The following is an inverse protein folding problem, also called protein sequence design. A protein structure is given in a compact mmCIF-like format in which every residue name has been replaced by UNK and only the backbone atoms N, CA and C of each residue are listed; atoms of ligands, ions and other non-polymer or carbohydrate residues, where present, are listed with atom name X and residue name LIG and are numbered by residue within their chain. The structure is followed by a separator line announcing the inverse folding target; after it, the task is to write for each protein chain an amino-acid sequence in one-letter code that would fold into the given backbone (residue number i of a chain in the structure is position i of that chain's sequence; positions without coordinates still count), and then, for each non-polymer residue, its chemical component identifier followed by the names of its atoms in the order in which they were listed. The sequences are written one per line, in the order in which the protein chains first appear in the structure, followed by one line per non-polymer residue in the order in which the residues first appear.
data_IF_434380593458
#
_entry.id   IF_434380593458
#
_cell.length_a   1.000
_cell.length_b   1.000
_cell.length_c   1.000
_cell.angle_alpha   90.00
_cell.angle_beta   90.00
_cell.angle_gamma   90.00
#
_symmetry.space_group_name_H-M   'P 1'
#
loop_
_entity.id
_entity.type
_entity.pdbx_description
1 polymer ?
#
# COMPACT_ATOMS: atom_id res chain seq x y z
N UNK A 1 -24.06 -10.04 -18.76
CA UNK A 1 -23.87 -9.01 -17.89
C UNK A 1 -24.52 -9.10 -16.64
N UNK A 2 -23.10 -8.61 -16.05
CA UNK A 2 -23.02 -8.48 -14.38
C UNK A 2 -24.29 -7.37 -13.56
N UNK A 3 -24.84 -8.12 -13.05
CA UNK A 3 -25.70 -7.27 -12.25
C UNK A 3 -25.27 -6.11 -11.51
N UNK A 4 -25.98 -4.84 -11.04
CA UNK A 4 -25.40 -4.15 -10.78
C UNK A 4 -24.76 -4.12 -9.15
N UNK A 5 -25.50 -5.00 -8.56
CA UNK A 5 -25.21 -5.87 -7.42
C UNK A 5 -24.27 -6.31 -7.25
N UNK A 6 -23.87 -7.34 -8.07
CA UNK A 6 -23.00 -8.36 -7.78
C UNK A 6 -21.14 -7.42 -8.21
N UNK A 7 -21.21 -6.30 -9.48
CA UNK A 7 -20.07 -5.45 -9.30
C UNK A 7 -20.35 -4.93 -8.45
N UNK A 8 -20.86 -3.96 -7.23
CA UNK A 8 -21.11 -3.61 -5.97
C UNK A 8 -19.93 -4.54 -5.19
N UNK A 9 -20.65 -5.52 -5.02
CA UNK A 9 -19.99 -6.66 -4.14
C UNK A 9 -18.80 -6.95 -4.04
N UNK A 10 -17.88 -7.55 -5.54
CA UNK A 10 -17.09 -7.42 -6.05
C UNK A 10 -16.34 -6.52 -5.96
N UNK A 11 -16.24 -5.04 -6.23
CA UNK A 11 -15.77 -3.69 -5.57
C UNK A 11 -15.44 -3.87 -4.27
N UNK A 12 -16.37 -3.72 -3.10
CA UNK A 12 -16.30 -4.14 -1.74
C UNK A 12 -15.20 -4.87 -1.61
N UNK A 13 -15.54 -6.34 -1.89
CA UNK A 13 -14.19 -7.45 -1.72
C UNK A 13 -12.69 -6.95 -1.93
N UNK A 14 -12.89 -6.45 -3.32
CA UNK A 14 -11.38 -6.45 -4.01
C UNK A 14 -10.69 -5.25 -3.29
N UNK A 15 -11.17 -4.48 -2.11
CA UNK A 15 -10.94 -2.90 -1.92
C UNK A 15 -10.67 -3.36 -0.42
N UNK A 16 -10.93 -4.12 -0.02
CA UNK A 16 -11.27 -4.97 1.47
C UNK A 16 -9.35 -6.09 1.18
N UNK A 17 -9.34 -6.47 0.13
CA UNK A 17 -8.31 -7.52 0.42
C UNK A 17 -6.96 -6.30 0.18
N UNK A 18 -7.30 -4.81 -0.72
CA UNK A 18 -6.10 -4.17 -1.02
C UNK A 18 -5.92 -3.53 0.59
N UNK A 19 -6.79 -3.38 1.96
CA UNK A 19 -6.84 -3.07 2.65
C UNK A 19 -5.64 -3.80 3.71
N UNK A 20 -5.30 -5.55 3.25
CA UNK A 20 -4.57 -6.34 3.85
C UNK A 20 -3.23 -6.12 3.38
N UNK A 21 -3.01 -5.92 2.06
CA UNK A 21 -2.02 -5.48 1.36
C UNK A 21 -0.65 -4.54 2.38
N UNK A 22 -0.91 -4.05 2.85
CA UNK A 22 0.00 -3.58 3.81
C UNK A 22 0.48 -4.42 5.06
N UNK A 23 -0.30 -5.62 5.39
CA UNK A 23 0.19 -6.29 6.82
C UNK A 23 1.92 -6.85 6.52
N UNK A 24 2.70 -6.69 7.53
CA UNK A 24 3.98 -7.03 7.78
C UNK A 24 4.75 -6.55 6.51
N UNK A 25 4.63 -5.57 6.23
CA UNK A 25 5.08 -4.91 5.40
C UNK A 25 6.63 -4.14 5.59
N UNK A 26 6.84 -4.01 6.42
CA UNK A 26 7.80 -3.29 7.17
C UNK A 26 8.79 -4.83 7.77
N UNK A 27 9.99 -4.90 7.16
CA UNK A 27 10.97 -6.19 7.65
C UNK A 27 11.18 -6.11 9.04
N UNK A 28 11.49 -6.68 9.65
CA UNK A 28 11.38 -6.93 11.69
C UNK A 28 13.18 -6.52 12.07
N UNK A 29 13.64 -5.31 12.34
CA UNK A 29 15.25 -5.49 12.41
C UNK A 29 16.05 -6.11 12.82
N UNK A 30 15.95 -7.17 13.11
CA UNK A 30 17.04 -8.40 13.37
C UNK A 30 17.03 -9.23 12.20
N UNK A 31 17.36 -8.86 10.99
CA UNK A 31 17.77 -9.47 10.04
C UNK A 31 16.71 -10.64 9.30
N UNK A 32 15.32 -10.31 9.93
CA UNK A 32 14.52 -11.24 9.39
C UNK A 32 14.60 -11.65 7.42
N UNK A 33 14.67 -12.51 7.35
CA UNK A 33 14.92 -13.57 6.00
C UNK A 33 13.50 -13.23 5.13
N UNK A 34 13.61 -13.34 3.72
CA UNK A 34 12.56 -12.83 3.01
C UNK A 34 11.23 -14.15 3.26
N UNK A 35 11.35 -15.26 3.78
CA UNK A 35 10.73 -16.68 4.05
C UNK A 35 10.34 -16.12 5.63
N UNK A 36 10.83 -15.88 6.34
CA UNK A 36 10.28 -15.26 7.82
C UNK A 36 9.68 -14.01 7.69
N UNK A 37 9.39 -13.10 6.47
CA UNK A 37 8.84 -12.15 6.57
C UNK A 37 7.14 -12.13 5.64
N UNK A 38 7.66 -13.11 4.82
CA UNK A 38 6.53 -13.76 3.97
C UNK A 38 5.71 -14.74 4.79
N UNK A 39 5.83 -15.49 5.63
CA UNK A 39 5.23 -16.10 6.34
C UNK A 39 4.43 -15.71 7.40
N UNK A 40 4.72 -14.36 7.98
CA UNK A 40 4.24 -13.09 8.75
C UNK A 40 3.46 -12.70 8.25
N UNK A 41 3.12 -12.10 6.80
CA UNK A 41 2.35 -11.54 5.72
C UNK A 41 1.40 -12.53 5.75
N UNK A 42 1.43 -13.82 5.27
CA UNK A 42 0.57 -14.96 4.85
C UNK A 42 -0.17 -15.35 6.27
N UNK A 43 0.19 -15.28 7.73
CA UNK A 43 0.15 -15.55 9.14
C UNK A 43 -1.80 -14.22 9.19
N UNK A 44 -1.16 -12.88 9.03
CA UNK A 44 -1.55 -11.83 9.37
C UNK A 44 -2.72 -11.43 7.91
N UNK A 45 -2.53 -11.55 7.22
CA UNK A 45 -3.54 -11.78 6.14
C UNK A 45 -4.70 -12.74 6.15
N UNK A 46 -3.85 -14.21 6.55
CA UNK A 46 -5.30 -15.09 6.59
C UNK A 46 -6.03 -14.62 8.45
N UNK A 47 -5.50 -14.06 9.24
CA UNK A 47 -6.04 -13.40 10.38
C UNK A 47 -7.06 -12.76 10.10
N UNK A 48 -6.85 -11.84 9.30
CA UNK A 48 -7.69 -10.65 9.06
C UNK A 48 -8.65 -11.08 8.20
N UNK A 49 -8.37 -12.26 7.30
CA UNK A 49 -9.89 -12.73 6.32
C UNK A 49 -10.68 -12.98 6.91
N UNK A 50 -10.09 -13.83 7.90
CA UNK A 50 -10.88 -15.39 8.92
C UNK A 50 -11.84 -14.19 9.72
N UNK A 51 -11.58 -13.20 9.98
CA UNK A 51 -11.97 -11.90 10.93
C UNK A 51 -13.36 -11.19 10.18
N UNK A 52 -13.10 -11.30 8.87
CA UNK A 52 -13.68 -10.43 7.97
C UNK A 52 -14.75 -10.86 6.99
N UNK A 53 -16.42 -10.43 7.41
CA UNK A 53 -17.10 -11.23 6.91
C UNK A 53 -17.42 -10.96 5.19
N UNK A 54 -17.63 -12.12 4.36
CA UNK A 54 -17.89 -12.57 3.13
C UNK A 54 -16.47 -12.42 2.26
N UNK A 55 -15.94 -13.08 2.97
CA UNK A 55 -14.38 -13.44 2.75
C UNK A 55 -14.14 -14.98 3.22
N UNK A 56 -15.18 -15.60 3.64
CA UNK A 56 -15.05 -17.25 4.57
C UNK A 56 -14.89 -18.11 2.76
N UNK A 57 -15.37 -17.48 2.02
CA UNK A 57 -15.17 -18.70 0.72
C UNK A 57 -13.55 -18.31 -0.16
N UNK A 58 -12.69 -17.37 0.42
CA UNK A 58 -11.09 -17.10 0.10
C UNK A 58 -9.99 -18.15 0.92
N UNK A 59 -9.28 -18.39 0.26
CA UNK A 59 -7.61 -18.54 0.63
C UNK A 59 -6.63 -18.13 0.07
N UNK A 60 -6.10 -17.64 0.61
CA UNK A 60 -4.38 -17.09 0.35
C UNK A 60 -3.83 -18.66 -0.29
N UNK A 61 -3.49 -18.52 -1.66
CA UNK A 61 -2.82 -19.36 -2.22
C UNK A 61 -1.81 -19.23 -3.43
N UNK A 62 -1.24 -18.14 -3.10
CA UNK A 62 0.01 -17.29 -3.24
C UNK A 62 0.87 -16.13 -2.55
N UNK A 63 1.61 -15.89 -2.32
CA UNK A 63 2.07 -14.68 -1.76
C UNK A 63 3.59 -14.22 -2.46
N UNK A 64 3.98 -12.99 -3.08
CA UNK A 64 5.37 -12.78 -3.31
C UNK A 64 5.71 -11.89 -3.12
N UNK A 65 7.00 -11.43 -2.72
CA UNK A 65 7.99 -9.82 -2.63
C UNK A 65 8.93 -10.14 -3.49
N UNK A 66 9.08 -8.84 -4.16
CA UNK A 66 10.33 -8.31 -4.53
C UNK A 66 11.71 -8.20 -4.21
N UNK A 67 12.88 -8.79 -5.10
CA UNK A 67 13.74 -9.35 -3.84
C UNK A 67 14.39 -7.86 -3.18
N UNK A 68 14.16 -7.00 -3.13
CA UNK A 68 14.42 -5.64 -2.25
C UNK A 68 13.22 -5.69 -0.90
N UNK A 69 11.95 -6.28 -1.15
CA UNK A 69 11.00 -5.98 -0.25
C UNK A 69 10.20 -5.41 -0.43
N UNK A 70 10.51 -4.12 -1.18
CA UNK A 70 9.52 -2.84 -1.45
C UNK A 70 8.07 -3.14 -2.29
N UNK A 71 7.65 -4.49 -3.20
CA UNK A 71 6.92 -4.64 -3.67
C UNK A 71 6.46 -6.27 -3.43
N UNK A 72 5.21 -5.93 -3.08
CA UNK A 72 4.34 -7.62 -2.84
C UNK A 72 3.25 -7.82 -3.25
N UNK A 73 2.66 -8.75 -3.66
CA UNK A 73 1.32 -9.21 -3.99
C UNK A 73 0.78 -10.72 -3.62
N UNK A 74 -0.26 -10.61 -3.83
CA UNK A 74 -0.92 -12.69 -3.29
C UNK A 74 -2.28 -12.38 -3.95
N UNK A 75 -2.34 -13.61 -3.98
CA UNK A 75 -3.85 -14.53 -4.44
C UNK A 75 -4.10 -15.07 -3.48
N UNK A 76 -5.68 -14.82 -3.50
CA UNK A 76 -6.79 -15.32 -2.79
C UNK A 76 -7.64 -16.58 -4.20
N UNK A 77 -8.23 -17.73 -4.10
CA UNK A 77 -8.52 -18.33 -4.17
C UNK A 77 -9.89 -18.63 -3.64
N UNK A 78 -11.73 -18.55 -4.74
CA UNK A 78 -12.22 -19.20 -4.00
C UNK A 78 -12.46 -20.62 -3.88
N UNK A 79 -12.61 -21.02 -2.37
CA UNK A 79 -13.11 -22.50 -2.31
C UNK A 79 -14.05 -22.95 -2.75
N UNK A 80 -15.27 -22.48 -3.43
CA UNK A 80 -16.06 -23.04 -4.09
C UNK A 80 -16.23 -23.12 -4.98
N UNK A 81 -15.32 -22.13 -5.75
CA UNK A 81 -15.63 -22.13 -6.61
C UNK A 81 -14.00 -21.52 -7.62
N UNK A 82 -13.10 -22.97 -7.61
CA UNK A 82 -11.22 -22.78 -7.87
C UNK A 82 -11.29 -22.36 -8.99
N UNK A 83 -11.80 -21.65 -10.14
CA UNK A 83 -11.62 -20.72 -11.39
C UNK A 83 -11.93 -19.46 -10.76
N UNK A 84 -12.60 -18.85 -9.39
CA UNK A 84 -12.62 -17.43 -9.36
C UNK A 84 -11.25 -17.14 -8.12
N UNK A 85 -10.09 -16.25 -9.09
CA UNK A 85 -9.04 -15.97 -8.21
C UNK A 85 -8.75 -14.18 -8.36
N UNK A 86 -8.05 -13.67 -7.44
CA UNK A 86 -8.31 -12.14 -6.71
C UNK A 86 -6.46 -12.43 -6.66
N UNK A 87 -5.88 -11.33 -7.12
CA UNK A 87 -4.64 -11.15 -7.21
C UNK A 87 -4.53 -9.62 -6.43
N UNK A 88 -3.89 -9.41 -5.33
CA UNK A 88 -3.80 -7.83 -4.94
C UNK A 88 -2.62 -7.61 -4.79
N UNK A 89 -2.46 -6.47 -5.47
CA UNK A 89 -1.04 -5.64 -5.37
C UNK A 89 -0.49 -4.59 -4.14
N UNK A 90 0.55 -4.59 -3.39
CA UNK A 90 0.89 -3.71 -2.45
C UNK A 90 0.63 -2.30 -2.97
N UNK A 91 0.65 -1.37 -2.40
CA UNK A 91 0.46 -0.10 -2.67
C UNK A 91 2.15 0.57 -1.81
N UNK A 92 2.69 1.40 -2.12
CA UNK A 92 3.83 2.29 -1.12
C UNK A 92 3.23 2.95 0.23
N UNK A 93 3.95 3.41 1.45
CA UNK A 93 3.57 3.97 1.87
C UNK A 93 4.53 5.52 2.10
N UNK A 94 3.94 6.28 1.08
CA UNK A 94 4.52 7.44 0.94
C UNK A 94 4.32 8.87 2.23
N UNK A 95 5.67 9.62 2.60
CA UNK A 95 5.23 10.66 3.69
C UNK A 95 5.00 11.87 2.85
N UNK A 96 4.77 12.41 1.65
CA UNK A 96 4.82 13.36 0.97
C UNK A 96 4.85 13.38 -0.60
N UNK A 97 4.04 14.27 -1.39
CA UNK A 97 3.91 14.38 -2.68
C UNK A 97 5.35 14.33 -3.42
N UNK A 98 6.29 15.02 -2.62
CA UNK A 98 7.62 14.72 -3.15
C UNK A 98 8.28 13.49 -2.90
N UNK A 99 8.12 12.58 -2.21
CA UNK A 99 8.57 11.03 -1.65
C UNK A 99 7.70 10.47 -3.10
N UNK A 100 6.62 10.67 -3.29
CA UNK A 100 5.79 10.15 -4.32
C UNK A 100 6.14 10.07 -5.60
N UNK A 101 6.55 11.41 -6.05
CA UNK A 101 7.30 11.56 -7.33
C UNK A 101 8.25 11.20 -7.21
N UNK A 102 9.44 10.96 -6.65
CA UNK A 102 10.75 10.55 -6.75
C UNK A 102 10.62 8.75 -6.25
N UNK A 103 9.78 8.11 -5.63
CA UNK A 103 9.14 7.34 -6.18
C UNK A 103 8.72 6.17 -7.16
N UNK A 104 8.29 7.02 -8.30
CA UNK A 104 7.53 6.98 -9.34
C UNK A 104 8.45 7.40 -10.26
N UNK A 105 9.55 7.88 -10.17
CA UNK A 105 10.30 8.62 -11.33
C UNK A 105 9.77 9.30 -12.71
N UNK A 106 8.69 10.14 -12.08
CA UNK A 106 7.58 10.65 -12.66
C UNK A 106 8.33 11.83 -13.97
N UNK A 107 9.20 12.47 -13.65
CA UNK A 107 10.05 13.14 -14.78
C UNK A 107 10.67 12.64 -15.94
N UNK A 108 10.60 11.25 -15.84
CA UNK A 108 10.71 10.56 -16.83
C UNK A 108 9.68 9.50 -17.28
N UNK A 109 10.19 9.06 -18.72
CA UNK A 109 8.61 8.16 -19.40
C UNK A 109 9.83 7.19 -20.39
N UNK A 110 9.25 5.83 -20.19
CA UNK A 110 9.67 4.88 -21.05
C UNK A 110 8.68 4.35 -21.81
N UNK A 111 9.11 3.59 -22.41
CA UNK A 111 8.15 2.59 -23.89
C UNK A 111 7.46 1.30 -22.81
N UNK A 112 5.97 1.51 -22.80
CA UNK A 112 5.72 0.25 -22.10
C UNK A 112 5.45 -1.11 -23.09
N UNK A 113 6.37 -1.69 -23.33
CA UNK A 113 6.33 -2.53 -24.60
C UNK A 113 5.96 -4.02 -24.00
N UNK A 114 5.86 -4.38 -22.74
CA UNK A 114 5.67 -5.61 -22.26
C UNK A 114 4.05 -5.39 -22.06
N UNK A 115 3.08 -4.66 -22.07
CA UNK A 115 1.60 -5.00 -22.72
C UNK A 115 1.48 -5.53 -24.09
N UNK A 116 2.13 -6.18 -24.76
CA UNK A 116 2.14 -6.41 -25.85
C UNK A 116 2.03 -5.34 -26.90
N UNK A 117 1.20 -5.58 -28.17
CA UNK A 117 1.48 -4.69 -29.29
C UNK A 117 0.36 -3.54 -29.53
N UNK A 118 0.80 -2.39 -29.36
CA UNK A 118 -0.46 -1.04 -29.06
C UNK A 118 -0.82 -0.82 -30.60
N UNK A 119 -1.92 -0.34 -30.71
CA UNK A 119 -2.81 0.55 -32.06
C UNK A 119 -1.75 1.13 -32.78
N UNK A 120 -1.76 0.50 -34.21
CA UNK A 120 -1.22 1.46 -34.86
C UNK A 120 -0.91 2.95 -34.90
N UNK A 121 0.39 3.56 -34.98
CA UNK A 121 0.42 5.04 -34.64
C UNK A 121 0.11 5.10 -33.31
N UNK A 122 0.14 4.49 -32.36
CA UNK A 122 -0.02 4.60 -30.95
C UNK A 122 1.48 4.84 -30.39
N UNK A 123 1.64 5.61 -29.09
CA UNK A 123 3.36 5.44 -28.39
C UNK A 123 3.02 5.07 -27.13
N UNK A 124 2.20 4.39 -26.55
CA UNK A 124 1.51 4.46 -24.99
C UNK A 124 3.75 4.53 -23.98
N UNK A 125 3.65 5.50 -23.75
CA UNK A 125 4.74 5.70 -22.30
C UNK A 125 3.85 5.36 -20.61
N UNK A 126 5.10 5.04 -19.97
CA UNK A 126 4.40 5.32 -18.73
C UNK A 126 5.35 5.76 -17.80
N UNK A 127 5.38 6.18 -16.78
CA UNK A 127 6.38 6.66 -15.60
C UNK A 127 7.83 5.90 -15.14
N UNK A 128 9.00 6.34 -15.39
CA UNK A 128 10.04 5.38 -14.99
C UNK A 128 9.88 4.26 -14.35
N UNK A 129 9.56 4.96 -12.79
CA UNK A 129 9.25 4.19 -11.58
C UNK A 129 8.32 3.26 -11.27
N UNK A 130 7.09 3.43 -12.19
CA UNK A 130 5.83 2.78 -12.76
C UNK A 130 6.62 1.36 -13.30
N UNK A 131 7.14 1.94 -14.54
CA UNK A 131 7.87 0.76 -15.07
C UNK A 131 8.72 -0.46 -13.91
N UNK A 132 9.67 -0.02 -13.40
CA UNK A 132 10.72 -0.77 -12.09
C UNK A 132 9.60 -1.29 -11.63
N UNK A 133 8.51 -0.52 -10.81
CA UNK A 133 7.51 -1.32 -10.01
C UNK A 133 7.10 -2.37 -10.88
N UNK A 134 6.26 -2.14 -11.86
CA UNK A 134 6.27 -3.29 -12.06
C UNK A 134 7.67 -4.40 -12.78
N UNK A 135 8.39 -4.27 -13.34
CA UNK A 135 9.57 -5.16 -13.04
C UNK A 135 9.73 -6.04 -11.89
N UNK A 136 9.82 -5.16 -10.54
CA UNK A 136 10.28 -5.60 -9.48
C UNK A 136 8.75 -6.12 -9.11
N UNK A 137 7.46 -6.44 -9.26
CA UNK A 137 6.58 -7.24 -9.05
C UNK A 137 6.17 -8.40 -9.96
N UNK A 138 6.63 -8.48 -11.45
CA UNK A 138 6.27 -9.64 -11.91
C UNK A 138 7.54 -10.37 -11.97
N UNK A 139 8.76 -10.42 -11.15
CA UNK A 139 10.31 -11.04 -10.95
C UNK A 139 9.82 -11.21 -9.00
N UNK A 140 8.89 -11.01 -8.69
CA UNK A 140 8.75 -11.06 -7.65
C UNK A 140 8.35 -12.47 -7.00
N UNK A 141 8.87 -13.33 -5.58
CA UNK A 141 8.78 -14.67 -5.77
C UNK A 141 7.77 -15.36 -4.57
N UNK A 142 7.39 -16.03 -4.31
CA UNK A 142 6.46 -17.12 -3.46
C UNK A 142 7.78 -17.63 -2.86
N UNK A 143 8.39 -17.74 -1.62
CA UNK A 143 8.76 -18.61 -1.03
C UNK A 143 8.37 -19.76 -0.24
N UNK A 144 7.26 -19.72 -0.26
CA UNK A 144 6.29 -20.57 0.47
C UNK A 144 5.77 -21.75 0.02
N UNK A 145 5.48 -22.85 0.79
CA UNK A 145 5.10 -24.06 -0.04
C UNK A 145 3.04 -23.72 -0.30
N UNK A 146 2.66 -22.86 -0.96
CA UNK A 146 1.27 -22.30 -0.90
C UNK A 146 1.44 -23.16 -2.65
N UNK A 147 -0.40 -23.11 -2.36
CA UNK A 147 -0.56 -24.04 -3.88
C UNK A 147 -0.86 -23.91 -4.59
N UNK A 148 -0.06 -22.62 -5.08
CA UNK A 148 0.26 -21.52 -6.58
C UNK A 148 1.61 -21.97 -6.62
N UNK A 149 2.32 -22.85 -6.21
CA UNK A 149 3.97 -23.18 -6.00
C UNK A 149 4.47 -22.11 -5.29
N UNK A 150 6.19 -22.23 -5.48
CA UNK A 150 7.22 -21.44 -5.34
C UNK A 150 7.29 -20.95 -6.96
N UNK A 151 7.83 -19.38 -6.64
CA UNK A 151 8.02 -18.78 -8.02
C UNK A 151 7.29 -17.68 -8.16
N UNK A 152 7.30 -16.81 -9.10
CA UNK A 152 6.51 -15.99 -10.19
C UNK A 152 4.75 -15.79 -9.91
N UNK A 153 4.29 -15.10 -9.93
CA UNK A 153 2.71 -15.04 -10.32
C UNK A 153 2.58 -15.17 -11.15
N UNK A 154 2.89 -15.56 -12.76
CA UNK A 154 2.68 -16.04 -13.87
C UNK A 154 3.10 -17.49 -13.35
N UNK A 155 3.81 -18.01 -12.95
CA UNK A 155 4.17 -19.61 -12.85
C UNK A 155 3.10 -20.17 -11.86
N UNK A 156 2.32 -18.93 -10.68
CA UNK A 156 1.20 -19.52 -9.70
C UNK A 156 0.05 -19.67 -10.65
N UNK A 157 -0.12 -18.61 -11.26
CA UNK A 157 -1.30 -18.42 -12.77
C UNK A 157 -1.51 -19.39 -13.08
N UNK A 158 -0.66 -19.82 -13.77
CA UNK A 158 -0.16 -21.14 -14.51
C UNK A 158 -0.51 -22.14 -13.87
N UNK A 159 -0.37 -22.19 -12.68
CA UNK A 159 -0.50 -23.74 -11.70
C UNK A 159 -1.88 -23.82 -11.20
N UNK A 160 -2.77 -22.42 -11.21
CA UNK A 160 -4.03 -22.43 -10.25
C UNK A 160 -4.79 -22.33 -11.14
N UNK A 161 -5.02 -22.08 -12.80
CA UNK A 161 -5.57 -21.71 -13.84
C UNK A 161 -5.74 -22.93 -14.94
N UNK A 162 -4.45 -23.47 -14.43
CA UNK A 162 -3.87 -24.22 -16.01
C UNK A 162 -4.20 -24.35 -17.03
N UNK A 163 -4.18 -25.12 -18.20
CA UNK A 163 -3.75 -24.48 -19.62
C UNK A 163 -5.29 -24.20 -20.67
N UNK A 164 -6.22 -24.89 -20.18
CA UNK A 164 -7.07 -25.03 -20.72
C UNK A 164 -8.65 -24.92 -20.35
N UNK A 165 -8.85 -25.02 -18.94
CA UNK A 165 -9.63 -24.30 -18.46
C UNK A 165 -10.27 -22.70 -18.51
N UNK A 166 -11.51 -22.62 -18.57
CA UNK A 166 -11.55 -21.03 -18.33
C UNK A 166 -11.49 -20.55 -16.78
N UNK A 167 -10.95 -19.55 -16.76
CA UNK A 167 -11.14 -18.41 -14.92
C UNK A 167 -11.11 -17.26 -15.23
N UNK A 168 -11.63 -16.61 -14.54
CA UNK A 168 -11.71 -15.39 -13.66
C UNK A 168 -10.46 -14.76 -12.90
N UNK A 169 -9.74 -13.78 -13.00
CA UNK A 169 -8.65 -13.44 -12.34
C UNK A 169 -8.76 -12.41 -12.22
N UNK A 170 -9.68 -11.67 -10.53
CA UNK A 170 -9.33 -10.09 -10.30
C UNK A 170 -8.56 -9.65 -10.23
N UNK A 171 -7.80 -8.84 -10.71
CA UNK A 171 -6.31 -7.90 -10.82
C UNK A 171 -6.79 -6.52 -9.41
N UNK A 172 -6.43 -6.78 -8.64
CA UNK A 172 -6.99 -5.52 -7.66
C UNK A 172 -5.83 -4.43 -7.15
N UNK A 173 -5.73 -3.55 -6.69
CA UNK A 173 -4.75 -2.68 -5.80
C UNK A 173 -4.97 -1.36 -5.45
N UNK A 174 -4.37 -0.37 -4.36
CA UNK A 174 -4.87 0.51 -3.75
C UNK A 174 -3.51 1.19 -4.14
N UNK A 175 -3.28 2.13 -4.08
CA UNK A 175 -2.52 3.50 -3.92
C UNK A 175 -1.76 2.45 -5.61
N UNK A 176 -0.27 2.88 -5.10
CA UNK A 176 0.86 2.42 -6.26
C UNK A 176 0.13 0.89 -6.74
N UNK A 177 -0.12 0.03 -5.47
CA UNK A 177 -1.00 -1.08 -6.32
C UNK A 177 -2.16 -0.88 -7.26
N UNK A 178 -2.60 0.08 -7.27
CA UNK A 178 -3.94 0.42 -8.08
C UNK A 178 -2.84 1.15 -9.61
N UNK A 179 -1.96 1.39 -9.32
CA UNK A 179 -0.64 1.87 -10.88
C UNK A 179 -0.51 0.68 -11.19
N UNK A 180 -0.20 -0.53 -10.47
CA UNK A 180 0.77 -1.24 -10.91
C UNK A 180 -0.86 -2.37 -11.67
N UNK A 181 -1.76 -2.75 -11.53
CA UNK A 181 -2.90 -3.14 -11.83
C UNK A 181 -2.80 -2.69 -13.86
N UNK A 182 -2.80 -1.37 -13.54
CA UNK A 182 -3.10 -0.66 -14.93
C UNK A 182 -1.86 -1.17 -16.06
N UNK A 183 -1.01 -1.47 -15.63
CA UNK A 183 0.41 -2.25 -16.05
C UNK A 183 0.60 -3.60 -16.30
N UNK A 184 0.09 -4.19 -14.92
CA UNK A 184 0.47 -5.77 -14.63
C UNK A 184 -0.89 -6.42 -16.11
N UNK A 185 -2.18 -5.72 -15.30
CA UNK A 185 -3.42 -6.23 -16.27
C UNK A 185 -3.00 -6.53 -17.92
N UNK A 186 -2.34 -5.48 -18.71
CA UNK A 186 -2.10 -5.73 -19.95
C UNK A 186 -1.13 -6.68 -20.40
N UNK A 187 0.16 -7.00 -19.50
CA UNK A 187 1.07 -7.66 -19.71
C UNK A 187 0.54 -9.29 -19.05
N UNK A 188 -0.09 -9.22 -18.25
CA UNK A 188 -0.77 -10.73 -18.24
C UNK A 188 -1.59 -11.44 -18.95
N UNK A 189 -2.59 -10.46 -19.76
CA UNK A 189 -3.39 -10.66 -20.52
C UNK A 189 -2.50 -11.18 -22.03
N UNK A 190 -1.67 -10.55 -22.32
CA UNK A 190 -0.83 -10.70 -23.53
C UNK A 190 0.47 -12.06 -23.13
N UNK A 191 0.49 -12.22 -22.20
CA UNK A 191 1.51 -13.41 -21.71
C UNK A 191 0.32 -14.78 -21.75
N UNK A 192 -0.99 -14.48 -20.99
CA UNK A 192 -2.02 -15.40 -21.19
C UNK A 192 -2.56 -15.99 -22.27
N UNK A 193 -2.99 -14.92 -23.43
CA UNK A 193 -3.09 -15.14 -24.73
C UNK A 193 -2.53 -16.36 -25.10
N UNK A 194 -1.00 -16.53 -25.07
CA UNK A 194 -0.88 -17.72 -25.46
C UNK A 194 -0.68 -18.72 -24.53
N UNK A 195 -0.97 -18.81 -23.11
CA UNK A 195 -0.67 -20.13 -22.36
C UNK A 195 -2.10 -20.38 -22.62
N UNK A 196 -3.12 -19.99 -21.64
CA UNK A 196 -4.01 -20.14 -21.88
C UNK A 196 -5.44 -19.28 -21.95
N UNK A 197 -5.80 -18.65 -23.58
CA UNK A 197 -7.16 -17.73 -24.06
C UNK A 197 -8.15 -17.62 -23.11
N UNK A 198 -8.60 -18.81 -22.58
CA UNK A 198 -9.70 -18.61 -21.42
C UNK A 198 -10.17 -18.00 -20.35
N UNK A 199 -8.91 -17.87 -20.31
CA UNK A 199 -8.59 -16.64 -18.72
C UNK A 199 -8.81 -15.34 -18.96
N UNK A 200 -9.94 -14.81 -18.53
CA UNK A 200 -10.22 -13.38 -18.19
C UNK A 200 -9.78 -12.63 -17.00
N UNK A 201 -9.10 -11.77 -17.36
CA UNK A 201 -8.82 -10.62 -16.33
C UNK A 201 -9.73 -9.11 -15.60
N UNK A 202 -10.05 -9.31 -14.91
CA UNK A 202 -10.75 -8.39 -14.56
C UNK A 202 -10.33 -7.26 -13.86
N UNK A 203 -10.43 -5.73 -13.79
CA UNK A 203 -9.53 -4.60 -13.49
C UNK A 203 -10.52 -3.74 -12.20
N UNK A 204 -9.70 -3.53 -11.05
CA UNK A 204 -10.51 -3.01 -10.00
C UNK A 204 -9.44 -2.03 -9.24
N UNK A 205 -8.59 -0.58 -9.73
CA UNK A 205 -8.04 0.01 -8.97
C UNK A 205 -9.04 1.11 -7.67
N UNK A 206 -7.93 1.20 -7.02
CA UNK A 206 -8.46 2.04 -5.63
C UNK A 206 -7.31 3.11 -6.04
N UNK A 207 -7.98 4.09 -5.79
CA UNK A 207 -6.75 5.63 -5.66
C UNK A 207 -5.50 5.43 -6.16
N UNK A 208 -5.57 5.01 -7.68
CA UNK A 208 -4.81 4.64 -8.56
C UNK A 208 -4.09 6.12 -9.07
N UNK A 209 -2.75 6.61 -8.83
CA UNK A 209 -2.17 7.79 -9.45
C UNK A 209 -2.01 6.77 -11.30
N UNK A 210 -1.56 8.11 -11.83
CA UNK A 210 -1.36 7.93 -13.52
C UNK A 210 0.02 7.08 -13.80
N UNK A 211 -0.52 5.54 -14.30
CA UNK A 211 1.06 5.07 -14.86
C UNK A 211 1.47 5.99 -15.96
N UNK A 212 0.90 6.70 -17.15
CA UNK A 212 1.32 6.93 -18.17
C UNK A 212 0.63 7.87 -18.95
N UNK A 213 0.87 8.16 -20.30
CA UNK A 213 0.27 9.46 -21.19
C UNK A 213 -0.62 8.68 -21.62
N UNK A 214 -1.55 9.51 -22.77
CA UNK A 214 -2.82 9.27 -23.23
C UNK A 214 -3.04 7.86 -24.28
N UNK A 215 -1.78 7.99 -24.83
CA UNK A 215 -2.01 6.93 -25.81
C UNK A 215 -1.60 5.44 -25.01
N UNK A 216 -1.04 5.55 -23.58
CA UNK A 216 -1.17 4.77 -22.52
C UNK A 216 -2.29 4.08 -22.04
N UNK A 217 -3.35 4.93 -21.72
CA UNK A 217 -4.53 5.16 -20.99
C UNK A 217 -5.23 4.58 -22.21
N UNK A 218 -6.15 5.05 -23.19
CA UNK A 218 -6.27 4.69 -24.22
C UNK A 218 -6.71 3.04 -24.43
N UNK A 219 -5.11 2.78 -24.44
CA UNK A 219 -5.10 1.71 -24.94
C UNK A 219 -5.40 0.47 -23.91
N UNK A 220 -5.04 0.55 -22.38
CA UNK A 220 -6.00 0.15 -21.49
C UNK A 220 -7.46 0.24 -21.24
N UNK A 221 -7.71 1.26 -21.43
CA UNK A 221 -9.37 0.98 -21.60
C UNK A 221 -10.07 0.59 -22.66
N UNK A 222 -9.61 0.41 -23.73
CA UNK A 222 -9.63 0.17 -24.65
C UNK A 222 -9.38 -1.93 -24.61
N UNK A 223 -8.61 -2.63 -23.64
CA UNK A 223 -8.63 -3.72 -23.00
C UNK A 223 -9.10 -4.03 -22.17
N UNK A 224 -9.52 -3.04 -21.40
CA UNK A 224 -10.36 -3.36 -19.91
C UNK A 224 -11.90 -2.54 -19.60
N UNK A 225 -12.71 -2.58 -20.41
CA UNK A 225 -13.72 -1.32 -21.07
C UNK A 225 -14.50 -1.71 -19.39
N UNK A 226 -14.73 -2.54 -19.21
CA UNK A 226 -15.57 -2.72 -17.62
C UNK A 226 -14.53 -2.65 -16.72
N UNK A 227 -13.29 -2.52 -16.73
CA UNK A 227 -12.51 -1.84 -15.53
C UNK A 227 -13.05 -0.94 -14.49
N UNK A 228 -12.78 -1.52 -13.30
CA UNK A 228 -13.43 -0.50 -12.23
C UNK A 228 -12.33 0.87 -11.40
N UNK A 229 -12.04 1.43 -12.44
CA UNK A 229 -11.14 2.72 -11.41
C UNK A 229 -11.97 3.44 -10.07
N UNK A 230 -12.20 3.23 -8.87
CA UNK A 230 -12.64 3.69 -8.05
C UNK A 230 -11.45 5.02 -7.63
N UNK A 231 -12.11 5.96 -7.13
CA UNK A 231 -11.68 7.59 -6.61
C UNK A 231 -12.25 7.67 -6.05
N UNK A 232 -11.51 8.53 -5.13
CA UNK A 232 -12.19 9.83 -4.26
C UNK A 232 -11.60 10.90 -4.48
N UNK A 233 -12.78 11.90 -4.58
CA UNK A 233 -12.57 13.09 -5.50
C UNK A 233 -11.28 13.86 -4.60
N UNK A 234 -11.13 14.15 -3.47
CA UNK A 234 -10.68 14.65 -2.62
C UNK A 234 -9.21 13.44 -2.47
N UNK A 235 -9.06 12.59 -2.57
CA UNK A 235 -7.66 11.97 -3.02
C UNK A 235 -6.50 12.46 -3.80
N UNK A 236 -5.67 13.31 -3.33
CA UNK A 236 -4.62 13.65 -4.55
C UNK A 236 -3.63 12.91 -5.44
N UNK A 237 -3.73 11.57 -4.80
CA UNK A 237 -3.28 10.34 -4.89
C UNK A 237 -3.62 9.67 -6.67
N UNK A 238 -4.92 9.74 -6.20
CA UNK A 238 -5.70 9.56 -7.32
C UNK A 238 -5.54 10.25 -8.31
N UNK A 239 -5.30 11.85 -7.94
CA UNK A 239 -5.11 12.94 -9.17
C UNK A 239 -3.81 13.50 -9.51
N UNK A 240 -2.79 12.75 -8.98
CA UNK A 240 -1.58 13.35 -9.70
C UNK A 240 -1.15 11.96 -10.40
N UNK A 241 -0.68 12.06 -11.55
CA UNK A 241 -0.02 13.40 -11.64
C UNK A 241 -0.88 14.42 -12.93
N UNK A 242 -1.56 14.25 -13.47
CA UNK A 242 -2.56 14.84 -14.46
C UNK A 242 -3.39 16.03 -13.78
N UNK A 243 -3.52 15.96 -12.74
CA UNK A 243 -4.58 17.20 -12.15
C UNK A 243 -3.42 18.12 -11.29
N UNK A 244 -2.38 18.69 -11.42
CA UNK A 244 -1.25 19.45 -10.41
C UNK A 244 -1.72 20.62 -11.26
N UNK A 245 -2.17 21.16 -11.77
CA UNK A 245 -2.40 22.51 -12.47
C UNK A 245 -3.33 23.69 -11.48
N UNK A 246 -3.64 25.00 -12.18
CA UNK A 246 -4.27 25.37 -11.44
C UNK A 246 -6.01 25.59 -11.96
N UNK A 247 -6.93 25.70 -11.00
CA UNK A 247 -8.06 25.39 -11.38
C UNK A 247 -8.80 25.30 -9.58
N UNK A 248 -10.55 24.99 -9.97
CA UNK A 248 -11.02 24.73 -8.78
C UNK A 248 -11.13 23.19 -8.75
N UNK A 249 -10.75 22.48 -9.43
CA UNK A 249 -11.18 21.00 -9.69
C UNK A 249 -9.71 20.37 -9.31
N UNK A 250 -8.83 20.97 -9.64
CA UNK A 250 -7.17 20.81 -9.10
C UNK A 250 -7.32 20.47 -7.94
N UNK A 251 -5.61 19.63 -8.06
CA UNK A 251 -5.10 19.02 -6.14
C UNK A 251 -5.10 20.56 -5.82
N UNK A 252 -4.85 21.87 -6.24
CA UNK A 252 -4.78 22.97 -5.54
C UNK A 252 -5.40 23.32 -4.65
N UNK A 253 -6.74 23.11 -5.16
CA UNK A 253 -8.21 23.45 -4.77
C UNK A 253 -8.58 22.48 -3.38
N UNK A 254 -8.02 21.43 -3.01
CA UNK A 254 -9.00 20.40 -2.12
C UNK A 254 -8.59 20.95 -0.93
N UNK A 255 -9.34 20.05 -0.32
CA UNK A 255 -9.33 20.64 1.15
C UNK A 255 -9.90 21.60 1.48
N UNK A 256 -11.25 22.24 0.76
CA UNK A 256 -12.26 23.31 0.94
C UNK A 256 -12.59 23.31 2.43
N UNK A 257 -12.68 24.80 3.44
CA UNK A 257 -13.86 24.53 4.27
C UNK A 257 -14.71 24.00 4.77
N UNK A 258 -14.47 23.35 5.72
CA UNK A 258 -13.48 23.46 7.17
C UNK A 258 -11.96 22.65 6.87
N UNK A 259 -11.71 22.12 5.75
CA UNK A 259 -10.53 21.57 5.38
C UNK A 259 -9.47 23.09 5.67
N UNK A 260 -8.36 21.86 5.36
CA UNK A 260 -6.48 22.94 5.33
C UNK A 260 -6.86 23.20 3.81
N UNK A 261 -7.47 24.53 3.42
CA UNK A 261 -6.91 24.43 1.91
C UNK A 261 -5.35 24.96 1.61
N UNK A 262 -5.42 24.51 0.46
CA UNK A 262 -3.87 24.37 0.20
C UNK A 262 -2.76 25.80 0.44
N UNK A 263 -3.68 26.59 -0.28
CA UNK A 263 -2.92 28.52 -0.41
C UNK A 263 -2.79 28.73 1.30
N UNK A 264 -3.42 28.21 2.12
CA UNK A 264 -3.34 28.67 3.81
C UNK A 264 -2.41 27.74 4.75
N UNK A 265 -2.11 26.56 4.06
CA UNK A 265 -1.46 25.68 4.75
C UNK A 265 0.24 26.01 4.55
N UNK A 266 1.59 26.36 4.90
CA UNK A 266 2.80 26.41 5.41
C UNK A 266 3.58 25.39 6.09
N UNK A 267 4.88 25.49 5.20
CA UNK A 267 6.08 24.79 6.15
C UNK A 267 6.80 25.50 6.92
N UNK A 268 7.77 24.96 7.51
CA UNK A 268 8.91 25.88 9.07
C UNK A 268 9.28 26.61 8.15
N UNK A 269 9.36 26.64 6.47
CA UNK A 269 10.08 27.87 5.88
C UNK A 269 8.80 29.13 5.13
N UNK A 270 7.74 28.80 5.99
CA UNK A 270 6.71 29.82 5.17
C UNK A 270 6.41 29.65 3.73
N UNK A 271 6.60 28.40 2.89
CA UNK A 271 6.47 28.04 1.71
C UNK A 271 4.71 27.44 2.09
N UNK A 272 4.30 27.83 0.89
CA UNK A 272 2.39 27.10 0.65
C UNK A 272 2.39 25.82 0.17
N UNK A 273 1.96 24.85 1.18
CA UNK A 273 1.63 23.91 -0.22
C UNK A 273 1.36 24.32 -1.13
N UNK A 274 0.60 24.84 -1.52
CA UNK A 274 -0.03 25.20 -3.25
C UNK A 274 1.14 25.93 -3.81
N UNK A 275 2.19 26.27 -3.56
CA UNK A 275 3.78 26.70 -4.11
C UNK A 275 4.32 25.28 -4.21
N UNK A 276 4.05 24.09 -3.63
CA UNK A 276 5.02 23.34 -3.60
C UNK A 276 4.23 22.37 -4.71
N UNK A 277 3.04 22.27 -4.98
CA UNK A 277 2.35 21.80 -5.44
C UNK A 277 2.34 22.30 -7.17
N UNK A 278 2.34 23.76 -6.96
CA UNK A 278 3.09 24.46 -8.18
C UNK A 278 4.35 24.40 -8.93
N UNK A 279 5.25 23.81 -7.94
CA UNK A 279 6.86 23.80 -8.21
C UNK A 279 6.75 22.55 -8.63
N UNK A 280 5.74 20.77 -8.43
CA UNK A 280 5.65 20.18 -9.04
C UNK A 280 5.27 19.96 -10.40
N UNK A 281 4.27 20.73 -10.47
CA UNK A 281 3.68 20.77 -11.77
C UNK A 281 4.97 21.28 -12.94
N UNK A 282 5.36 22.69 -12.37
CA UNK A 282 6.48 23.25 -13.27
C UNK A 282 7.82 21.95 -13.73
N UNK A 283 8.68 21.43 -12.66
CA UNK A 283 9.31 20.19 -13.05
C UNK A 283 8.71 19.16 -13.78
N UNK A 284 7.44 19.14 -13.82
CA UNK A 284 7.21 18.13 -14.95
C UNK A 284 6.78 18.42 -15.84
N UNK A 285 6.78 19.97 -16.82
CA UNK A 285 6.19 20.40 -17.36
C UNK A 285 7.75 20.85 -18.20
N UNK A 286 8.71 21.38 -16.88
CA UNK A 286 10.25 21.56 -17.92
C UNK A 286 11.07 20.00 -18.41
N UNK A 287 10.50 18.90 -17.13
CA UNK A 287 10.88 17.60 -18.02
C UNK A 287 10.67 17.11 -19.49
N UNK A 288 9.80 17.50 -20.27
CA UNK A 288 9.44 17.13 -21.55
C UNK A 288 8.72 15.68 -21.49
N UNK A 289 8.40 15.65 -20.83
CA UNK A 289 7.34 14.28 -21.03
C UNK A 289 6.11 14.36 -21.33
N UNK A 290 5.27 13.38 -21.79
CA UNK A 290 4.10 13.63 -22.22
C UNK A 290 3.27 13.85 -21.33
N UNK A 291 2.27 14.24 -20.93
CA UNK A 291 1.37 14.74 -20.14
C UNK A 291 0.76 12.96 -19.85
N UNK A 292 0.73 13.38 -18.45
CA UNK A 292 0.06 12.01 -17.64
C UNK A 292 -1.52 12.00 -18.18
N UNK A 293 -1.92 10.60 -18.23
CA UNK A 293 -3.64 10.21 -18.06
C UNK A 293 -3.70 9.79 -17.44
N UNK A 294 -5.43 9.76 -16.92
CA UNK A 294 -5.84 8.56 -15.97
C UNK A 294 -6.60 7.89 -17.20
N UNK A 295 -6.60 6.26 -17.22
CA UNK A 295 -7.60 5.27 -17.38
C UNK A 295 -9.12 5.88 -17.05
N UNK A 296 -10.04 5.45 -18.01
CA UNK A 296 -11.50 6.14 -17.69
C UNK A 296 -12.05 5.90 -15.89
N UNK A 297 -12.38 6.66 -15.40
CA UNK A 297 -12.84 6.71 -13.89
C UNK A 297 -13.99 6.01 -13.92
N UNK A 298 -14.58 5.83 -12.71
CA UNK A 298 -15.78 5.79 -12.04
C UNK A 298 -16.38 7.16 -11.87
N UNK A 299 -17.63 7.44 -11.85
CA UNK A 299 -18.02 8.62 -11.04
C UNK A 299 -17.23 8.55 -9.35
N UNK A 300 -16.71 10.01 -9.35
CA UNK A 300 -16.13 10.11 -8.34
C UNK A 300 -16.75 9.66 -6.57
N UNK A 301 -16.17 9.17 -5.81
CA UNK A 301 -16.64 9.14 -4.22
C UNK A 301 -16.54 10.83 -3.32
N UNK A 302 -17.39 10.73 -2.19
CA UNK A 302 -17.09 11.77 -1.84
C UNK A 302 -16.92 13.07 -2.23
N UNK A 303 -18.14 13.24 -3.16
CA UNK A 303 -17.98 15.19 -3.66
C UNK A 303 -18.36 16.03 -3.80
N UNK A 304 -19.03 16.15 -2.01
CA UNK A 304 -18.49 17.32 -1.43
C UNK A 304 -17.89 17.65 -0.38
N UNK A 305 -16.63 16.61 -0.22
CA UNK A 305 -15.93 16.78 1.12
C UNK A 305 -16.85 16.45 2.60
N UNK A 306 -17.78 16.19 2.59
CA UNK A 306 -18.63 15.64 3.67
C UNK A 306 -17.90 14.48 4.16
N UNK A 307 -17.39 13.59 3.62
CA UNK A 307 -16.37 12.48 4.61
C UNK A 307 -14.84 13.38 4.47
N UNK A 308 -14.28 13.73 5.99
CA UNK A 308 -12.69 14.06 6.14
C UNK A 308 -12.32 14.36 7.61
N UNK A 309 -11.27 14.42 7.61
CA UNK A 309 -10.59 14.19 9.26
C UNK A 309 -11.23 15.43 9.87
N UNK A 310 -11.44 14.92 11.02
CA UNK A 310 -11.94 16.34 11.62
C UNK A 310 -10.37 16.56 12.57
N UNK A 311 -9.19 15.23 13.00
CA UNK A 311 -8.09 15.79 13.56
C UNK A 311 -7.00 16.74 12.83
N UNK A 312 -7.80 16.97 11.23
CA UNK A 312 -6.26 17.91 10.33
C UNK A 312 -7.47 18.99 9.75
N UNK A 313 -8.09 20.08 10.43
CA UNK A 313 -8.13 21.06 10.58
C UNK A 313 -7.49 22.46 10.54
N UNK A 314 -6.27 21.94 11.08
CA UNK A 314 -5.81 23.16 11.25
C UNK A 314 -4.68 23.48 10.26
N UNK A 315 -4.59 24.98 9.68
CA UNK A 315 -3.69 25.56 8.68
C UNK A 315 -2.46 25.52 8.67
N UNK A 316 -1.57 24.22 8.30
CA UNK A 316 -0.89 23.77 8.69
C UNK A 316 -0.55 22.45 7.52
N UNK A 317 0.99 22.53 7.25
CA UNK A 317 1.10 21.67 6.64
C UNK A 317 1.04 20.32 6.57
N UNK A 318 1.39 20.14 7.67
CA UNK A 318 0.87 18.53 9.01
C UNK A 318 -0.25 18.41 8.61
N UNK A 319 -1.73 19.51 9.01
CA UNK A 319 -2.87 19.10 9.07
C UNK A 319 -3.49 18.87 7.43
N UNK A 320 -2.53 19.75 6.69
CA UNK A 320 -2.98 19.03 5.23
C UNK A 320 -2.33 17.73 4.49
N UNK A 321 -1.17 17.33 5.00
CA UNK A 321 -0.74 15.82 4.78
C UNK A 321 -1.48 15.38 5.49
N UNK A 322 -2.41 15.52 6.87
CA UNK A 322 -3.05 14.85 7.43
C UNK A 322 -4.78 14.03 6.97
N UNK A 323 -5.27 15.49 6.59
CA UNK A 323 -5.95 15.23 4.96
C UNK A 323 -5.93 14.34 4.13
N UNK A 324 -4.40 14.66 2.83
CA UNK A 324 -3.87 13.59 2.25
C UNK A 324 -4.11 12.27 2.85
N UNK A 325 -3.38 12.02 4.01
CA UNK A 325 -3.77 10.54 4.32
C UNK A 325 -5.04 9.81 4.66
N UNK A 326 -5.59 10.99 5.29
CA UNK A 326 -7.35 10.27 5.46
C UNK A 326 -7.84 10.13 4.05
N UNK A 327 -7.59 11.07 3.76
CA UNK A 327 -8.98 11.07 2.18
C UNK A 327 -8.25 9.80 1.11
N UNK A 328 -6.72 9.49 1.38
CA UNK A 328 -6.10 8.03 0.92
C UNK A 328 -6.30 7.15 1.57
N UNK A 329 -6.61 7.12 2.82
CA UNK A 329 -6.81 5.37 3.52
C UNK A 329 -7.78 4.57 2.94
N UNK A 330 -6.93 3.09 3.42
CA UNK A 330 -8.23 2.47 3.05
C UNK A 330 -9.50 2.32 3.54
N UNK A 331 -9.46 2.73 4.58
CA UNK A 331 -10.35 2.58 5.18
C UNK A 331 -11.41 3.49 5.22
N UNK A 332 -10.88 4.66 4.68
CA UNK A 332 -11.51 6.14 3.67
C UNK A 332 -12.66 5.80 2.98
N UNK A 333 -11.54 4.70 2.20
CA UNK A 333 -12.26 3.92 0.80
C UNK A 333 -13.48 3.26 0.98
N UNK A 334 -13.13 2.22 2.20
CA UNK A 334 -14.43 1.01 2.43
C UNK A 334 -15.45 1.86 3.46
N UNK A 335 -15.14 2.61 4.01
CA UNK A 335 -16.48 3.48 4.40
C UNK A 335 -17.18 3.69 3.35
N UNK A 336 -16.67 5.08 2.43
CA UNK A 336 -17.21 5.44 0.83
C UNK A 336 -17.47 5.00 0.03
N UNK A 337 -17.29 3.35 0.47
CA UNK A 337 -18.05 2.42 -0.61
C UNK A 337 -19.36 1.10 0.23
N UNK A 338 -18.92 1.70 1.55
CA UNK A 338 -20.53 1.46 2.42
C UNK A 338 -20.23 -0.03 2.80
N UNK A 339 -18.45 -0.41 2.77
CA UNK A 339 -17.50 -1.81 2.86
C UNK A 339 -17.95 -1.71 4.67
N UNK A 340 -17.31 -2.48 5.49
CA UNK A 340 -17.06 -2.97 6.64
C UNK A 340 -15.18 -2.50 6.40
N UNK A 341 -14.97 -1.71 7.64
CA UNK A 341 -13.57 -1.01 7.98
C UNK A 341 -13.02 -2.48 8.28
N UNK A 342 -11.41 -2.47 7.98
CA UNK A 342 -10.74 -3.28 8.42
C UNK A 342 -9.55 -2.56 9.24
N UNK A 343 -9.52 -3.19 10.51
CA UNK A 343 -8.62 -3.00 11.53
C UNK A 343 -7.12 -3.74 11.56
N UNK A 344 -6.41 -2.49 11.28
CA UNK A 344 -4.87 -2.69 10.98
C UNK A 344 -4.31 -2.02 12.27
N UNK A 345 -4.52 -2.90 13.60
CA UNK A 345 -4.27 -1.89 14.68
C UNK A 345 -3.05 -1.95 14.47
N UNK A 346 -1.55 -0.60 14.32
CA UNK A 346 -0.04 -0.06 14.57
C UNK A 346 0.01 -0.02 16.08
N UNK A 347 1.21 -0.99 16.57
CA UNK A 347 1.16 -0.51 18.08
C UNK A 347 1.53 0.64 17.99
N UNK A 348 1.06 1.47 19.06
CA UNK A 348 1.79 2.84 19.00
C UNK A 348 2.34 2.97 20.52
N UNK A 349 3.64 3.26 20.54
CA UNK A 349 4.28 3.47 21.86
C UNK A 349 4.37 5.06 22.87
N UNK A 350 3.64 4.42 23.23
CA UNK A 350 3.33 6.04 24.36
C UNK A 350 4.24 6.29 25.34
N UNK A 351 5.27 5.52 26.26
CA UNK A 351 5.97 5.64 26.91
C UNK A 351 6.40 4.45 27.43
N UNK A 352 8.30 4.39 27.78
CA UNK A 352 8.81 3.75 28.43
C UNK A 352 9.53 4.16 30.02
N UNK A 353 9.47 2.56 30.38
CA UNK A 353 10.28 2.86 31.91
C UNK A 353 10.98 1.85 32.60
N UNK A 354 12.25 1.87 32.91
CA UNK A 354 12.85 3.19 32.75
C UNK A 354 13.28 3.23 31.29
N UNK A 355 13.64 4.73 30.82
CA UNK A 355 14.02 4.85 29.37
C UNK A 355 15.69 5.01 29.51
N UNK A 356 16.26 4.53 30.06
CA UNK A 356 17.18 4.25 30.07
C UNK A 356 17.76 3.04 30.93
N UNK A 357 18.97 2.13 30.82
CA UNK A 357 19.68 1.08 31.67
C UNK A 357 20.60 0.38 30.95
N UNK A 358 21.31 -0.51 31.62
CA UNK A 358 22.33 -1.20 30.65
C UNK A 358 21.34 -2.59 30.39
N UNK A 359 22.55 -3.71 30.16
CA UNK A 359 21.76 -5.18 29.76
C UNK A 359 21.15 -5.29 30.60
N UNK A 360 19.93 -6.28 30.32
CA UNK A 360 18.96 -6.75 31.96
C UNK A 360 17.78 -6.29 32.24
N UNK A 361 18.23 -4.58 32.08
CA UNK A 361 17.22 -4.25 32.66
C UNK A 361 15.68 -3.45 32.22
N UNK A 362 14.70 -4.65 33.46
CA UNK A 362 13.34 -4.74 32.77
C UNK A 362 13.02 -3.07 32.64
N UNK A 363 11.90 -3.52 31.41
CA UNK A 363 11.79 -1.94 30.85
C UNK A 363 9.70 -2.67 30.21
N UNK A 364 9.24 -1.54 31.22
CA UNK A 364 7.91 -1.83 30.78
C UNK A 364 8.02 -0.51 29.66
N UNK A 365 6.61 -1.04 29.16
CA UNK A 365 6.27 -0.40 27.80
C UNK A 365 4.72 -0.31 27.41
N UNK A 366 4.41 1.14 27.49
CA UNK A 366 2.92 1.58 27.11
C UNK A 366 2.45 1.56 25.83
N UNK A 367 1.19 1.26 25.03
CA UNK A 367 0.87 1.86 23.95
C UNK A 367 -0.62 2.36 24.13
N UNK A 368 -0.73 3.32 23.83
CA UNK A 368 -2.06 4.10 23.37
C UNK A 368 -3.37 2.63 22.87
N UNK A 369 -2.90 1.95 22.09
CA UNK A 369 -4.34 1.10 21.44
C UNK A 369 -4.26 -0.35 22.43
N UNK A 370 -5.38 -1.16 22.51
CA UNK A 370 -5.44 -2.00 23.15
C UNK A 370 -5.18 -3.27 22.30
N UNK A 371 -5.00 -3.18 20.62
CA UNK A 371 -4.63 -4.35 20.03
C UNK A 371 -3.51 -5.12 20.41
N UNK A 372 -2.80 -4.52 20.66
CA UNK A 372 -1.08 -4.43 20.59
C UNK A 372 -0.18 -5.53 20.88
N UNK A 373 -1.03 -6.36 21.92
CA UNK A 373 -0.28 -7.43 22.86
C UNK A 373 -0.60 -8.95 22.42
N UNK A 374 -0.28 -9.57 21.62
CA UNK A 374 -0.27 -11.14 21.33
C UNK A 374 0.42 -11.55 22.29
N UNK A 375 0.72 -12.59 22.96
CA UNK A 375 1.66 -13.79 23.65
C UNK A 375 3.21 -13.82 22.68
N UNK A 376 2.84 -13.41 21.37
CA UNK A 376 3.60 -13.49 20.30
C UNK A 376 4.71 -12.21 20.24
N UNK A 377 4.20 -10.95 20.68
CA UNK A 377 4.79 -9.80 20.51
C UNK A 377 6.25 -9.89 21.06
N UNK A 378 7.14 -9.04 20.34
CA UNK A 378 8.50 -9.16 20.03
C UNK A 378 9.12 -7.56 20.54
N UNK A 379 9.59 -7.57 21.84
CA UNK A 379 10.05 -6.12 20.95
C UNK A 379 11.36 -5.73 21.52
N UNK A 380 12.07 -4.95 19.90
CA UNK A 380 13.12 -4.47 19.59
C UNK A 380 13.85 -3.45 20.48
N UNK A 381 15.24 -3.47 20.52
CA UNK A 381 16.05 -2.32 21.24
C UNK A 381 16.72 -1.92 19.68
N UNK A 382 16.78 -1.63 19.05
CA UNK A 382 17.35 -1.33 17.70
C UNK A 382 16.99 -2.26 17.00
N UNK A 383 18.32 -2.94 16.75
CA UNK A 383 18.04 -4.72 15.75
C UNK A 383 18.23 -5.63 16.42
N UNK A 384 18.09 -5.26 18.30
CA UNK A 384 18.28 -6.16 19.00
C UNK A 384 17.10 -6.69 19.45
N UNK A 385 16.76 -8.26 20.15
CA UNK A 385 15.17 -8.62 20.55
C UNK A 385 15.54 -8.53 22.43
N UNK A 386 14.55 -7.69 22.54
CA UNK A 386 14.35 -8.08 24.09
C UNK A 386 14.01 -9.67 24.60
N UNK A 387 14.46 -10.01 25.94
CA UNK A 387 13.80 -11.57 26.64
C UNK A 387 12.97 -11.10 27.59
N UNK A 388 12.23 -12.23 28.01
CA UNK A 388 11.25 -11.97 28.85
C UNK A 388 10.13 -11.09 29.11
N UNK A 389 9.78 -11.10 27.63
CA UNK A 389 8.81 -10.48 27.20
C UNK A 389 7.78 -11.29 27.93
N UNK A 390 7.03 -10.27 28.84
CA UNK A 390 5.05 -10.79 29.55
C UNK A 390 4.64 -9.97 29.50
N UNK A 391 3.39 -9.51 28.28
CA UNK A 391 2.05 -8.71 28.28
C UNK A 391 2.15 -8.37 29.81
N UNK A 392 1.38 -7.43 29.94
CA UNK A 392 0.71 -7.00 31.78
C UNK A 392 -0.49 -6.19 31.39
N UNK A 393 -1.37 -6.69 31.28
CA UNK A 393 -3.26 -6.65 30.97
C UNK A 393 -3.09 -5.75 29.48
N UNK A 394 -4.09 -4.72 29.07
CA UNK A 394 -4.19 -4.31 27.87
C UNK A 394 -3.48 -3.23 26.67
N UNK A 395 -2.58 -2.94 27.96
CA UNK A 395 -1.94 -1.42 27.22
C UNK A 395 -0.39 -1.96 27.88
N UNK A 396 -0.05 -2.85 28.33
CA UNK A 396 1.57 -2.78 28.56
C UNK A 396 2.23 -4.02 28.50
N UNK A 397 3.43 -4.23 28.21
CA UNK A 397 4.44 -5.38 28.24
C UNK A 397 5.75 -5.04 28.67
N UNK A 398 6.21 -5.94 29.90
CA UNK A 398 7.21 -5.81 30.60
C UNK A 398 8.65 -6.52 29.75
N UNK A 399 9.58 -6.25 29.37
CA UNK A 399 10.51 -7.10 28.69
C UNK A 399 12.15 -6.60 29.33
N UNK A 400 12.89 -7.87 29.32
CA UNK A 400 14.38 -7.15 29.28
C UNK A 400 15.06 -6.70 28.10
N UNK A 401 15.66 -5.66 28.94
CA UNK A 401 16.81 -4.88 27.63
C UNK A 401 17.95 -5.99 27.46
N UNK A 402 17.75 -6.19 25.52
CA UNK A 402 19.21 -6.79 25.29
C UNK A 402 20.05 -6.34 25.51
N UNK A 403 21.27 -7.14 25.05
CA UNK A 403 23.22 -6.98 25.10
C UNK A 403 22.95 -6.13 24.30
N UNK A 404 23.17 -4.38 24.02
CA UNK A 404 23.60 -3.93 22.66
C UNK A 404 24.95 -3.65 22.24
N UNK A 405 25.48 -4.45 21.40
CA UNK A 405 26.64 -3.81 20.48
C UNK A 405 26.81 -3.12 19.66
N UNK A 406 25.99 -1.91 19.27
CA UNK A 406 25.92 -1.12 18.62
C UNK A 406 26.56 0.73 18.88
N UNK A 407 27.26 1.09 18.41
CA UNK A 407 28.21 2.46 18.71
C UNK A 407 26.74 3.21 19.18
N UNK A 408 25.90 3.53 18.98
CA UNK A 408 24.67 4.56 18.90
C UNK A 408 24.09 4.25 20.53
N UNK A 409 24.52 4.78 21.55
CA UNK A 409 23.78 4.60 22.99
C UNK A 409 22.46 4.58 23.15
N UNK A 410 22.00 5.72 22.42
CA UNK A 410 20.39 5.34 22.41
C UNK A 410 19.71 4.88 21.51
N UNK A 411 19.03 4.13 20.98
CA UNK A 411 17.93 3.24 20.48
C UNK A 411 16.52 3.61 20.52
N UNK A 412 15.82 3.45 19.09
CA UNK A 412 14.45 3.82 19.18
C UNK A 412 14.35 2.11 19.70
N UNK A 413 12.97 1.90 20.30
CA UNK A 413 12.23 0.73 21.11
C UNK A 413 11.32 0.32 19.97
N UNK A 414 10.62 -0.86 19.52
CA UNK A 414 9.60 -0.95 18.62
C UNK A 414 8.63 -2.39 19.17
N UNK A 415 7.65 -2.83 18.92
CA UNK A 415 6.90 -3.39 19.79
C UNK A 415 6.30 -4.02 18.52
N UNK A 416 6.08 -5.45 17.94
CA UNK A 416 5.61 -6.26 17.15
C UNK A 416 4.06 -6.41 17.80
N UNK A 417 2.96 -6.92 17.08
CA UNK A 417 1.84 -7.82 16.67
C UNK A 417 1.52 -8.36 16.06
N UNK A 418 0.76 -9.25 15.52
CA UNK A 418 0.60 -10.03 14.35
C UNK A 418 0.20 -9.52 13.02
N UNK A 419 0.25 -8.73 12.99
CA UNK A 419 -0.18 -7.07 11.62
C UNK A 419 0.70 -6.77 11.05
N UNK A 420 1.70 -6.30 12.16
CA UNK A 420 2.87 -4.63 12.32
C UNK A 420 3.96 -5.16 13.54
N UNK A 421 4.78 -3.80 13.05
CA UNK A 421 5.25 -3.28 14.13
C UNK A 421 5.42 -1.61 14.33
N UNK A 422 5.13 -0.96 15.37
CA UNK A 422 5.33 0.18 15.68
C UNK A 422 6.38 1.34 15.06
N UNK A 423 6.84 2.33 15.49
CA UNK A 423 7.31 2.74 14.63
C UNK A 423 8.84 2.58 14.69
N UNK A 424 9.75 2.48 14.02
CA UNK A 424 11.09 2.06 14.17
C UNK A 424 12.25 3.11 14.25
N UNK A 425 11.56 4.35 14.01
CA UNK A 425 12.41 5.41 14.39
C UNK A 425 11.97 6.29 15.47
N UNK A 426 13.14 7.10 16.04
CA UNK A 426 13.18 7.58 17.32
C UNK A 426 12.53 8.76 17.86
N UNK A 427 12.02 8.64 18.67
CA UNK A 427 10.52 9.87 19.15
C UNK A 427 10.78 9.54 20.65
N UNK A 428 10.66 10.84 21.37
CA UNK A 428 10.37 11.24 22.68
C UNK A 428 9.67 9.76 23.35
N UNK A 429 8.60 9.54 22.54
CA UNK A 429 7.70 8.24 23.24
C UNK A 429 8.68 6.85 23.36
N UNK A 430 9.22 6.62 22.62
CA UNK A 430 9.89 5.39 21.99
C UNK A 430 11.87 4.99 22.37
N UNK A 431 12.39 6.15 23.13
CA UNK A 431 13.82 6.33 23.11
C UNK A 431 14.34 5.22 24.22
N UNK A 432 15.49 4.30 24.13
CA UNK A 432 16.27 3.60 25.49
C UNK A 432 17.71 4.08 25.10
N UNK A 433 18.03 4.48 26.40
CA UNK A 433 19.60 4.94 26.48
C UNK A 433 20.37 4.04 26.77
N UNK A 434 21.70 3.04 26.44
CA UNK A 434 22.30 2.31 27.49
C UNK A 434 23.15 2.93 28.34
N UNK A 435 23.41 2.82 29.31
CA UNK A 435 24.81 3.56 30.78
C UNK A 435 25.93 2.97 30.14
N UNK A 436 25.77 1.96 30.01
CA UNK A 436 27.32 1.59 29.77
C UNK A 436 27.61 0.54 28.71
N UNK A 437 28.73 0.64 28.25
CA UNK A 437 28.75 -0.37 26.78
C UNK A 437 29.82 -1.60 27.73
N UNK A 438 29.03 -2.67 27.82
CA UNK A 438 29.65 -4.00 28.69
C UNK A 438 30.41 -4.32 27.41
N UNK A 439 32.05 -4.21 27.36
CA UNK A 439 32.91 -4.38 27.03
C UNK A 439 32.86 -5.71 26.37
#
# INVERSE_FOLDING_TARGET
MSSAATVNQNVNSMMTLCAFSPIAAVPLPDGETSVQQQQRMLDGIRSSMAETPGLDSWKVVWLGVSSFRANMAFVVQNVKDTSELAVCFRGTVFSSLIDLAEDFEVFEQVPFSQGGTPPPGSTPVIAKGAAAAFDAIMAAKCVLGLPGGSGTLVSALQTLCGTTEPATVHLTGHSLGGCLVTTVAPALQSQFAKINPHITFDTYTFAAPTAGNEAFATWFDTRFPNGQAIWNKYDVVANVWWNLGAGPTSIQSFFPDPGPYASECTDKKGQTVQSQIQGMAKKLADSGVSPYVQPTQQPPLNTDYAVHSPDALGKTEQDWMGQLAYQHANNTYLALLGAPTVNIDVPQIKSLSPSSGRAGTPVTITVESTAAFASACVVYFGSERGTDAKVVGDKSITVTAPRHLGIEKTVAVAVTNLLTISDTKKTPANEFTYTSQDG
#
